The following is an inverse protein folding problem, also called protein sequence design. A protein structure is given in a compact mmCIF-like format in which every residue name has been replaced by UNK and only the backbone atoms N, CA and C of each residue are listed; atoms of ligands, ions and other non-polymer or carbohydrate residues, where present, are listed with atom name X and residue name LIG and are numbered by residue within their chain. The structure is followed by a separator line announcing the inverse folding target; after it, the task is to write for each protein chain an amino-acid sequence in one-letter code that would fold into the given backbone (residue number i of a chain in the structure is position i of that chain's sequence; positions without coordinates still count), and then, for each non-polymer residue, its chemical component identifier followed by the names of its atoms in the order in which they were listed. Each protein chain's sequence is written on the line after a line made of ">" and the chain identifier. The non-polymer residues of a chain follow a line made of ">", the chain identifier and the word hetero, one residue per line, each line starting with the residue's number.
data_IF_252641209077
#
_entry.id   IF_252641209077
#
_cell.length_a   1.000
_cell.length_b   1.000
_cell.length_c   1.000
_cell.angle_alpha   90.00
_cell.angle_beta   90.00
_cell.angle_gamma   90.00
#
_symmetry.space_group_name_H-M   'P 1'
#
loop_
_entity.id
_entity.type
_entity.pdbx_description
1 polymer ?
#
# COMPACT_ATOMS: atom_id res chain seq x y z
N UNK A 1 -31.88 -4.58 9.89
CA UNK A 1 -30.65 -5.23 10.58
C UNK A 1 -29.67 -4.51 9.82
N UNK A 2 -29.14 -3.97 10.87
CA UNK A 2 -28.10 -3.63 10.65
C UNK A 2 -26.40 -4.68 10.34
N UNK A 3 -26.13 -4.39 9.44
CA UNK A 3 -25.24 -5.37 9.04
C UNK A 3 -24.01 -4.66 9.89
N UNK A 4 -24.01 -5.08 11.46
CA UNK A 4 -22.48 -5.34 11.95
C UNK A 4 -21.47 -5.06 11.16
N UNK A 5 -20.30 -3.68 11.53
CA UNK A 5 -19.46 -3.94 11.33
C UNK A 5 -18.97 -3.65 9.62
N UNK A 6 -19.84 -2.89 8.78
CA UNK A 6 -19.25 -2.12 7.69
C UNK A 6 -18.58 -0.96 7.78
N UNK A 7 -17.55 -0.50 7.30
CA UNK A 7 -16.55 0.57 7.68
C UNK A 7 -17.29 1.75 6.79
N UNK A 8 -17.73 2.75 7.00
CA UNK A 8 -17.25 3.96 6.63
C UNK A 8 -16.49 5.10 7.61
N UNK A 9 -16.25 5.56 6.71
CA UNK A 9 -14.74 6.56 6.30
C UNK A 9 -15.30 7.98 5.18
N UNK A 10 -15.22 9.26 5.69
CA UNK A 10 -15.17 10.22 5.06
C UNK A 10 -13.86 11.01 4.45
N UNK A 11 -12.73 10.12 4.74
CA UNK A 11 -11.25 10.78 3.79
C UNK A 11 -10.85 9.29 4.03
N UNK A 12 -10.09 8.96 2.99
CA UNK A 12 -8.78 8.03 2.79
C UNK A 12 -7.50 8.09 3.82
N UNK A 13 -6.74 7.00 3.80
CA UNK A 13 -5.56 7.22 4.20
C UNK A 13 -4.09 6.76 3.23
N UNK A 14 -3.99 8.15 2.70
CA UNK A 14 -2.84 7.54 1.83
C UNK A 14 -1.95 8.78 1.65
N UNK A 15 -0.72 8.30 1.57
CA UNK A 15 0.82 8.77 0.75
C UNK A 15 0.48 9.76 0.13
N UNK A 16 1.68 10.66 -0.10
CA UNK A 16 1.71 11.71 -1.23
C UNK A 16 1.95 11.61 -2.53
N UNK A 17 2.96 9.89 -2.53
CA UNK A 17 2.96 9.45 -3.74
C UNK A 17 1.79 8.90 -4.75
N UNK A 18 0.58 8.46 -3.83
CA UNK A 18 -0.49 7.53 -3.95
C UNK A 18 -1.85 8.78 -5.03
N UNK A 19 -1.58 10.24 -3.69
CA UNK A 19 -2.25 10.91 -4.06
C UNK A 19 -2.17 11.81 -5.21
N UNK A 20 -0.78 12.03 -5.44
CA UNK A 20 -0.30 13.05 -6.61
C UNK A 20 0.64 13.97 -6.69
N UNK A 21 0.91 14.73 -7.79
CA UNK A 21 1.35 15.80 -7.76
C UNK A 21 0.26 17.31 -7.00
N UNK A 22 -0.74 17.23 -7.71
CA UNK A 22 -0.99 18.17 -7.88
C UNK A 22 -2.27 18.32 -6.37
N UNK A 23 -2.00 19.41 -6.42
CA UNK A 23 -2.94 20.01 -4.71
C UNK A 23 -4.38 20.09 -4.58
N UNK A 24 -5.04 20.27 -6.33
CA UNK A 24 -6.74 20.26 -5.95
C UNK A 24 -6.84 18.85 -7.10
N UNK A 25 -7.14 18.04 -5.54
CA UNK A 25 -7.98 16.61 -6.13
C UNK A 25 -9.59 16.78 -6.53
N UNK A 26 -9.50 15.54 -7.26
CA UNK A 26 -11.33 15.01 -7.22
C UNK A 26 -11.19 13.61 -7.20
N UNK A 27 -12.20 13.59 -5.77
CA UNK A 27 -11.88 11.98 -5.51
C UNK A 27 -13.84 11.86 -5.48
N UNK A 28 -14.02 10.53 -5.85
CA UNK A 28 -15.03 9.80 -5.40
C UNK A 28 -15.27 9.24 -4.72
N UNK A 29 -16.43 8.89 -3.55
CA UNK A 29 -16.78 8.34 -2.68
C UNK A 29 -18.01 7.22 -3.10
N UNK A 30 -17.96 5.99 -2.98
CA UNK A 30 -18.61 5.15 -2.92
C UNK A 30 -18.36 4.39 -2.12
N UNK A 31 -20.00 4.30 -1.34
CA UNK A 31 -20.10 3.29 0.00
C UNK A 31 -19.81 1.99 -0.12
N UNK A 32 -19.03 1.12 0.39
CA UNK A 32 -19.45 0.08 1.10
C UNK A 32 -19.41 -0.80 -1.04
N UNK A 33 -18.50 -0.02 -1.73
CA UNK A 33 -18.32 -0.45 -3.09
C UNK A 33 -17.44 -1.70 -3.32
N UNK A 34 -16.12 -2.84 -2.42
CA UNK A 34 -15.73 -3.55 -2.71
C UNK A 34 -15.28 -4.36 -0.99
N UNK A 35 -15.31 -5.48 -1.40
CA UNK A 35 -14.24 -5.72 -0.10
C UNK A 35 -12.85 -5.63 0.08
N UNK A 36 -12.40 -5.47 0.68
CA UNK A 36 -11.28 -5.28 1.48
C UNK A 36 -10.37 -6.61 0.93
N UNK A 37 -9.09 -5.83 0.56
CA UNK A 37 -8.25 -7.13 0.10
C UNK A 37 -7.84 -8.24 1.11
N UNK A 38 -7.63 -8.15 2.39
CA UNK A 38 -6.65 -8.25 3.53
C UNK A 38 -8.06 -9.39 4.54
N UNK A 39 -8.63 -8.17 4.79
CA UNK A 39 -9.94 -8.86 5.72
C UNK A 39 -11.23 -9.48 5.00
N UNK A 40 -11.56 -8.84 3.50
CA UNK A 40 -12.71 -9.65 3.24
C UNK A 40 -13.89 -8.60 3.67
N UNK A 41 -13.91 -7.68 4.67
CA UNK A 41 -14.98 -6.84 4.94
C UNK A 41 -15.38 -5.10 3.70
N UNK A 42 -16.39 -5.15 3.36
CA UNK A 42 -16.87 -4.50 2.42
C UNK A 42 -16.66 -2.76 3.36
N UNK A 43 -15.59 -1.96 2.86
CA UNK A 43 -15.44 -0.67 2.99
C UNK A 43 -15.79 0.31 2.38
N UNK A 44 -15.80 1.87 2.34
CA UNK A 44 -15.81 2.91 1.33
C UNK A 44 -14.49 3.41 0.46
N UNK A 45 -14.91 3.13 -0.88
CA UNK A 45 -13.83 3.04 -1.73
C UNK A 45 -13.46 4.82 -2.41
N UNK A 46 -12.55 5.20 -1.98
CA UNK A 46 -12.27 6.51 -3.00
C UNK A 46 -11.17 6.09 -4.24
N UNK A 47 -11.89 6.87 -4.94
CA UNK A 47 -11.39 6.50 -6.81
C UNK A 47 -10.65 8.33 -6.78
N UNK A 48 -9.84 8.57 -7.65
CA UNK A 48 -9.08 9.43 -7.99
C UNK A 48 -8.07 9.35 -8.64
N UNK A 49 -7.79 10.79 -9.72
CA UNK A 49 -7.28 11.13 -10.56
C UNK A 49 -5.75 11.97 -10.43
N UNK A 50 -4.41 11.23 -9.72
CA UNK A 50 -3.24 11.49 -9.20
C UNK A 50 -3.08 12.65 -9.94
N UNK A 51 -3.22 12.74 -11.26
CA UNK A 51 -2.26 13.88 -12.44
C UNK A 51 -2.52 13.33 -13.68
N UNK A 52 -2.04 14.06 -14.53
CA UNK A 52 -2.43 13.87 -16.27
C UNK A 52 -1.66 12.92 -16.64
N UNK A 53 -1.95 12.03 -17.48
CA UNK A 53 -1.58 11.46 -18.07
C UNK A 53 -1.22 10.30 -17.19
N UNK A 54 -1.71 9.49 -16.13
CA UNK A 54 -1.77 8.75 -14.91
C UNK A 54 -2.92 7.48 -14.76
N UNK A 55 -3.37 6.55 -14.28
CA UNK A 55 -4.00 5.78 -13.99
C UNK A 55 -5.31 6.50 -13.11
N UNK A 56 -6.49 6.45 -12.67
CA UNK A 56 -7.18 6.30 -11.94
C UNK A 56 -6.81 5.66 -10.42
N UNK A 57 -6.39 5.84 -9.02
CA UNK A 57 -6.40 5.23 -8.06
C UNK A 57 -7.28 4.77 -7.23
N UNK A 58 -7.20 3.77 -6.66
CA UNK A 58 -8.09 3.82 -5.62
C UNK A 58 -8.21 2.97 -4.65
N UNK A 59 -8.58 2.89 -3.34
CA UNK A 59 -8.38 2.62 -1.94
C UNK A 59 -8.65 1.30 -2.08
N UNK A 60 -7.42 -0.10 -1.79
CA UNK A 60 -7.81 -1.39 -1.51
C UNK A 60 -8.00 -1.87 -0.60
N UNK A 61 -7.93 -1.41 0.38
CA UNK A 61 -7.71 -1.82 1.62
C UNK A 61 -8.43 -0.84 2.86
N UNK A 62 -8.96 -1.14 4.10
CA UNK A 62 -10.09 -0.66 4.82
C UNK A 62 -8.96 0.05 5.40
N UNK A 63 -9.96 1.34 6.26
CA UNK A 63 -9.21 2.18 7.36
C UNK A 63 -8.43 1.57 8.31
N UNK A 64 -9.59 0.17 8.73
CA UNK A 64 -8.80 -0.26 9.71
C UNK A 64 -7.54 -1.05 9.30
N UNK A 65 -7.76 -2.15 8.74
CA UNK A 65 -6.19 -2.68 7.94
C UNK A 65 -5.09 -1.45 7.86
N UNK A 66 -5.19 -0.68 6.97
CA UNK A 66 -4.37 0.95 7.36
C UNK A 66 -4.08 0.85 8.53
N UNK A 67 -4.34 1.18 9.89
CA UNK A 67 -4.58 1.84 11.04
C UNK A 67 -3.42 0.46 11.51
N UNK A 68 -4.08 -0.52 11.82
CA UNK A 68 -3.15 -2.03 12.53
C UNK A 68 -1.88 -1.77 12.03
N UNK A 69 -1.14 -1.26 10.82
CA UNK A 69 -0.21 -1.75 10.15
C UNK A 69 0.53 -0.07 9.57
N UNK A 70 -0.24 0.82 10.18
CA UNK A 70 0.49 2.17 9.34
C UNK A 70 0.83 1.73 7.61
N UNK A 71 -0.04 1.87 7.03
CA UNK A 71 0.11 1.58 5.91
C UNK A 71 -0.97 2.43 4.97
N UNK A 72 -0.33 2.99 3.55
CA UNK A 72 -1.40 3.52 2.88
C UNK A 72 -2.24 2.58 2.11
N UNK A 73 -3.49 3.16 2.04
CA UNK A 73 -4.85 2.30 1.62
C UNK A 73 -4.58 1.89 0.24
N UNK A 74 -3.45 2.56 -0.53
CA UNK A 74 -3.46 2.17 -2.02
C UNK A 74 -2.29 1.40 -2.31
N UNK A 75 -1.17 1.88 -1.55
CA UNK A 75 0.28 1.00 -1.96
C UNK A 75 0.75 -0.16 -0.72
N UNK A 76 0.51 0.02 0.13
CA UNK A 76 0.39 -1.01 0.98
C UNK A 76 1.89 -0.56 1.50
N UNK A 77 2.08 0.98 1.48
CA UNK A 77 3.67 1.05 1.73
C UNK A 77 3.56 1.73 2.98
N UNK A 78 4.31 1.91 3.92
CA UNK A 78 4.28 2.75 5.20
C UNK A 78 4.10 4.36 4.86
N UNK A 79 3.20 4.82 5.79
CA UNK A 79 3.21 6.36 5.62
C UNK A 79 3.89 6.97 6.41
N UNK A 80 5.09 6.66 6.85
CA UNK A 80 6.22 8.04 7.71
C UNK A 80 7.47 7.94 6.44
N UNK A 81 8.08 5.95 5.99
CA UNK A 81 8.81 6.54 5.54
C UNK A 81 8.97 5.93 3.77
N UNK A 82 7.57 5.34 3.66
CA UNK A 82 7.47 5.05 2.23
C UNK A 82 8.15 3.85 1.72
N UNK A 83 8.45 2.96 2.91
CA UNK A 83 9.13 1.41 2.73
C UNK A 83 8.10 -0.04 3.21
N UNK A 84 8.31 -0.53 2.01
CA UNK A 84 7.56 -2.00 2.36
C UNK A 84 7.36 -2.77 3.75
N UNK A 85 6.65 -2.76 4.62
CA UNK A 85 6.02 -3.30 5.35
C UNK A 85 6.99 -4.80 5.90
N UNK A 86 7.49 -5.36 5.17
CA UNK A 86 8.67 -6.31 5.53
C UNK A 86 9.91 -5.64 5.92
N UNK A 87 10.51 -4.61 5.48
CA UNK A 87 11.59 -3.38 5.57
C UNK A 87 11.29 -3.31 6.97
N UNK A 88 10.31 -2.28 7.17
CA UNK A 88 9.65 -1.91 8.33
C UNK A 88 10.24 -2.93 9.46
N UNK A 89 9.61 -3.78 9.55
CA UNK A 89 8.65 -4.59 10.50
C UNK A 89 10.44 -5.48 11.06
N UNK A 90 11.37 -5.61 9.84
CA UNK A 90 12.38 -6.36 10.47
C UNK A 90 13.24 -5.28 11.47
N UNK A 91 13.58 -4.37 10.66
CA UNK A 91 14.76 -2.95 10.93
C UNK A 91 13.43 -2.72 12.38
N UNK A 92 12.72 -2.61 12.95
CA UNK A 92 11.72 -1.81 14.10
C UNK A 92 11.65 -3.38 15.20
N UNK A 93 12.10 -4.58 14.15
CA UNK A 93 11.89 -5.64 15.44
C UNK A 93 10.63 -6.16 16.57
N UNK A 94 9.75 -5.63 15.66
CA UNK A 94 8.03 -5.35 16.15
C UNK A 94 7.93 -6.82 15.07
N UNK A 95 7.65 -7.63 16.16
CA UNK A 95 6.34 -8.78 15.36
C UNK A 95 5.11 -8.23 15.23
N UNK A 96 4.69 -8.58 14.17
CA UNK A 96 2.94 -8.33 14.34
C UNK A 96 2.46 -9.22 13.95
N UNK A 97 1.53 -9.46 15.38
CA UNK A 97 0.93 -10.76 15.58
C UNK A 97 -0.71 -11.04 14.82
N UNK A 98 -0.67 -10.56 13.51
CA UNK A 98 -1.83 -10.43 12.67
C UNK A 98 -2.43 -11.33 12.09
N UNK A 99 -2.89 -12.31 12.43
CA UNK A 99 -3.55 -13.94 12.32
C UNK A 99 -3.63 -13.91 10.88
N UNK A 100 -2.86 -14.31 10.12
CA UNK A 100 -3.32 -14.86 8.48
C UNK A 100 -4.55 -15.93 8.18
N UNK A 101 -5.04 -16.53 9.05
CA UNK A 101 -6.02 -17.54 8.48
C UNK A 101 -7.62 -16.30 8.32
N UNK A 102 -8.10 -16.89 7.64
CA UNK A 102 -9.75 -15.61 7.61
C UNK A 102 -10.37 -15.67 8.58
N UNK A 103 -10.61 -16.60 9.80
CA UNK A 103 -11.35 -16.33 10.54
C UNK A 103 -10.43 -15.71 12.16
N UNK A 104 -9.64 -16.11 12.29
CA UNK A 104 -8.85 -15.40 13.38
C UNK A 104 -8.53 -14.02 12.85
N UNK A 105 -8.77 -13.89 11.45
CA UNK A 105 -8.13 -12.14 11.33
C UNK A 105 -9.39 -11.45 10.84
N UNK A 106 -10.71 -11.95 10.97
CA UNK A 106 -11.56 -11.08 10.98
C UNK A 106 -12.12 -11.09 12.29
N UNK A 107 -11.81 -11.79 13.85
CA UNK A 107 -12.05 -11.74 14.85
C UNK A 107 -11.10 -10.82 15.49
N UNK A 108 -9.96 -11.09 14.85
CA UNK A 108 -8.66 -10.12 15.18
C UNK A 108 -8.87 -8.18 14.80
N UNK A 109 -9.59 -7.91 13.83
CA UNK A 109 -9.49 -6.91 12.67
C UNK A 109 -11.57 -6.48 13.37
N UNK A 110 -11.95 -7.00 13.67
CA UNK A 110 -13.00 -6.39 14.66
C UNK A 110 -12.85 -6.19 16.08
N UNK A 111 -11.71 -7.10 16.81
CA UNK A 111 -11.33 -6.31 18.36
C UNK A 111 -10.60 -5.35 17.72
N UNK A 112 -9.78 -5.19 16.97
CA UNK A 112 -8.74 -4.01 16.80
C UNK A 112 -9.79 -2.59 16.32
N UNK A 113 -10.96 -2.76 15.75
CA UNK A 113 -11.57 -1.79 15.09
C UNK A 113 -12.61 -1.59 16.57
N UNK A 114 -13.16 -2.02 17.36
CA UNK A 114 -13.34 -1.30 18.72
C UNK A 114 -12.18 -0.72 19.88
N UNK A 115 -11.35 -1.16 19.14
CA UNK A 115 -10.08 -0.70 20.06
C UNK A 115 -9.47 0.76 19.33
N UNK A 116 -9.71 1.05 18.06
CA UNK A 116 -9.44 2.12 17.39
C UNK A 116 -10.57 2.83 17.33
N UNK A 117 -11.63 2.45 17.49
CA UNK A 117 -12.68 3.42 17.12
C UNK A 117 -12.72 4.63 18.07
N UNK A 118 -12.64 5.75 17.92
CA UNK A 118 -12.51 6.80 18.68
C UNK A 118 -11.13 7.51 18.80
N UNK A 119 -10.22 6.84 18.49
CA UNK A 119 -8.37 6.89 18.39
C UNK A 119 -8.10 7.37 16.57
N UNK A 120 -7.32 8.78 17.01
CA UNK A 120 -7.00 8.97 15.52
C UNK A 120 -5.36 8.10 15.53
N UNK A 121 -4.80 7.30 16.43
CA UNK A 121 -3.51 6.51 16.48
C UNK A 121 -3.54 5.48 15.41
N UNK A 122 -2.65 4.95 15.01
CA UNK A 122 -2.31 3.64 14.93
C UNK A 122 -1.77 2.91 16.15
N UNK A 123 -2.08 1.92 15.15
CA UNK A 123 -1.56 0.78 16.52
C UNK A 123 0.63 0.96 16.66
N UNK A 124 0.77 1.14 15.29
CA UNK A 124 2.38 0.94 15.03
C UNK A 124 2.70 1.95 16.43
N UNK A 125 3.56 2.12 17.46
CA UNK A 125 4.45 3.24 18.32
C UNK A 125 6.16 3.52 17.53
N UNK A 126 5.64 4.29 17.03
CA UNK A 126 7.24 4.71 16.41
C UNK A 126 7.60 5.60 17.67
N UNK A 127 7.15 5.96 18.47
CA UNK A 127 7.16 6.38 19.36
C UNK A 127 8.69 5.92 20.49
N UNK A 128 8.27 4.89 20.42
CA UNK A 128 8.94 4.06 21.57
C UNK A 128 10.44 3.10 20.76
N UNK A 129 10.46 3.17 19.59
CA UNK A 129 11.09 2.72 18.65
C UNK A 129 12.71 3.42 18.58
N UNK A 130 13.80 2.48 19.11
CA UNK A 130 15.20 2.89 18.99
C UNK A 130 15.78 4.18 17.74
N UNK A 131 16.36 5.11 18.35
CA UNK A 131 16.64 5.95 17.41
C UNK A 131 17.62 5.95 16.52
N UNK A 132 17.94 5.06 16.72
CA UNK A 132 19.43 3.78 15.84
C UNK A 132 18.17 3.55 14.47
N UNK A 133 17.43 2.70 15.07
CA UNK A 133 16.13 1.92 14.04
C UNK A 133 16.23 3.04 12.91
N UNK A 134 14.97 4.13 13.62
CA UNK A 134 14.69 5.30 13.08
C UNK A 134 15.49 5.93 11.54
N UNK A 135 16.96 5.83 11.77
CA UNK A 135 17.68 6.54 11.33
C UNK A 135 18.42 5.29 10.06
N UNK A 136 18.16 4.05 10.40
CA UNK A 136 18.29 3.31 9.76
C UNK A 136 17.24 3.32 8.38
N UNK A 137 15.86 3.12 8.76
CA UNK A 137 14.74 3.43 8.26
C UNK A 137 15.18 4.66 7.33
N UNK A 138 15.13 5.97 7.80
CA UNK A 138 15.39 7.35 6.73
C UNK A 138 16.10 6.96 6.04
N UNK A 139 17.85 5.86 5.84
CA UNK A 139 18.80 5.98 4.86
C UNK A 139 17.98 5.33 3.98
N UNK A 140 17.04 4.54 3.51
CA UNK A 140 16.58 3.57 2.91
C UNK A 140 15.12 3.85 2.55
N UNK A 141 14.84 5.09 3.07
CA UNK A 141 13.19 5.91 2.60
C UNK A 141 14.09 6.69 1.36
N UNK A 142 13.08 6.88 0.17
CA UNK A 142 13.22 7.95 -0.70
C UNK A 142 13.10 9.22 -0.45
N UNK A 143 14.12 10.17 -0.49
CA UNK A 143 13.45 12.28 -0.35
C UNK A 143 12.12 12.22 -1.23
N UNK A 144 12.19 11.92 -2.69
CA UNK A 144 11.31 11.99 -3.47
C UNK A 144 10.37 10.59 -4.05
N UNK A 145 9.27 11.92 -4.26
CA UNK A 145 8.20 11.05 -4.33
C UNK A 145 8.29 10.32 -6.27
N UNK A 146 8.14 8.90 -6.07
CA UNK A 146 8.26 7.66 -6.91
C UNK A 146 7.01 7.71 -7.77
N UNK A 147 6.39 8.76 -8.58
CA UNK A 147 5.32 8.37 -9.28
C UNK A 147 5.31 8.06 -10.81
N UNK A 148 6.16 6.90 -10.78
CA UNK A 148 6.17 6.23 -12.30
C UNK A 148 5.09 4.62 -11.80
N UNK A 149 4.78 4.71 -10.18
CA UNK A 149 3.77 4.08 -9.80
C UNK A 149 2.19 4.22 -10.26
N UNK A 150 2.11 5.50 -10.50
CA UNK A 150 0.52 5.69 -10.87
C UNK A 150 0.63 6.03 -12.88
N UNK A 151 1.23 5.28 -13.23
CA UNK A 151 1.61 4.57 -14.29
C UNK A 151 0.43 4.11 -15.01
N UNK A 152 -0.04 4.47 -16.13
CA UNK A 152 -1.51 3.21 -16.62
C UNK A 152 -0.54 1.95 -16.49
N UNK A 153 -1.14 0.62 -16.61
CA UNK A 153 -0.78 -0.67 -16.84
C UNK A 153 -0.81 -0.79 -18.23
N UNK A 154 0.12 -1.69 -18.58
CA UNK A 154 1.13 -2.36 -19.71
C UNK A 154 -0.77 -2.63 -20.22
N UNK A 155 -0.61 -2.59 -22.06
CA UNK A 155 -1.82 -2.68 -22.83
C UNK A 155 -1.35 -4.15 -22.93
N UNK A 156 -2.12 -5.23 -22.78
CA UNK A 156 -1.97 -6.50 -23.14
C UNK A 156 -2.19 -6.88 -24.76
N UNK A 157 -3.32 -5.82 -24.90
CA UNK A 157 -3.08 -5.64 -26.76
C UNK A 157 -1.85 -5.56 -27.46
N UNK A 158 -1.17 -4.55 -26.60
CA UNK A 158 0.16 -4.19 -27.34
C UNK A 158 0.95 -5.12 -27.14
N UNK A 159 1.03 -5.67 -26.17
CA UNK A 159 1.89 -7.28 -25.54
C UNK A 159 1.59 -8.24 -26.82
N UNK A 160 0.84 -8.40 -27.33
CA UNK A 160 0.35 -9.53 -28.31
C UNK A 160 0.53 -8.78 -29.64
N UNK A 161 0.25 -7.37 -29.89
CA UNK A 161 0.45 -6.66 -31.60
C UNK A 161 -0.74 -6.80 -31.49
N UNK A 162 -1.95 -6.74 -31.43
CA UNK A 162 -3.42 -6.63 -31.90
C UNK A 162 -3.61 -5.34 -31.46
N UNK A 163 -2.78 -4.22 -30.96
CA UNK A 163 -3.46 -2.77 -30.29
C UNK A 163 -4.11 -2.16 -31.71
N UNK A 164 -5.31 -1.61 -31.71
CA UNK A 164 -5.63 -1.11 -32.84
C UNK A 164 -6.00 0.03 -32.38
N UNK A 165 -5.96 0.76 -31.84
CA UNK A 165 -5.95 1.85 -30.64
C UNK A 165 -4.80 3.15 -31.08
N UNK A 166 -3.49 2.27 -31.10
CA UNK A 166 -2.27 3.26 -31.68
C UNK A 166 -2.27 4.15 -30.42
N UNK A 167 -1.91 5.70 -30.60
CA UNK A 167 -1.14 6.37 -29.81
C UNK A 167 -2.31 6.95 -28.46
N UNK A 168 -3.69 7.00 -28.90
CA UNK A 168 -5.01 7.17 -28.39
C UNK A 168 -5.19 6.15 -27.46
N UNK A 169 -4.54 4.81 -26.93
CA UNK A 169 -4.25 3.91 -26.19
C UNK A 169 -4.52 4.39 -24.63
N UNK A 170 -5.39 4.35 -23.69
CA UNK A 170 -4.90 4.74 -22.10
C UNK A 170 -4.15 4.01 -21.60
N UNK A 171 -3.51 2.78 -22.09
CA UNK A 171 -3.09 2.17 -21.64
C UNK A 171 -1.26 2.18 -21.96
N UNK A 172 0.13 1.58 -21.52
CA UNK A 172 1.45 1.97 -21.76
C UNK A 172 1.82 1.34 -23.35
N UNK A 173 2.38 1.24 -24.24
CA UNK A 173 2.59 0.49 -25.28
C UNK A 173 4.42 0.45 -24.69
N UNK A 174 4.17 -0.46 -23.58
CA UNK A 174 5.76 -1.06 -23.43
C UNK A 174 5.55 -2.54 -23.35
N UNK A 175 6.26 -3.21 -23.31
CA UNK A 175 6.79 -4.66 -22.93
C UNK A 175 6.87 -5.04 -21.48
N UNK A 176 6.30 -5.95 -21.13
CA UNK A 176 6.42 -6.36 -19.69
C UNK A 176 7.64 -6.79 -19.84
N UNK A 177 8.22 -6.51 -18.64
CA UNK A 177 9.66 -7.02 -18.03
C UNK A 177 9.31 -8.10 -17.18
N UNK A 178 9.59 -9.41 -17.71
CA UNK A 178 9.47 -10.56 -16.89
C UNK A 178 10.91 -10.85 -15.51
N UNK A 179 10.73 -10.72 -14.04
CA UNK A 179 11.74 -10.97 -13.62
C UNK A 179 10.93 -11.06 -12.23
N UNK A 180 11.31 -11.50 -11.13
CA UNK A 180 10.88 -12.10 -9.29
C UNK A 180 10.32 -10.96 -8.86
N UNK A 181 10.20 -9.73 -10.03
CA UNK A 181 9.57 -8.40 -8.94
C UNK A 181 8.31 -8.13 -9.49
N UNK A 182 7.84 -9.37 -10.71
CA UNK A 182 6.36 -9.10 -11.66
C UNK A 182 5.44 -9.82 -10.68
N UNK A 183 5.77 -10.77 -10.16
CA UNK A 183 4.69 -11.64 -9.33
C UNK A 183 4.34 -11.05 -7.40
N UNK A 184 3.62 -10.16 -7.62
CA UNK A 184 3.82 -9.67 -6.47
C UNK A 184 2.35 -9.96 -5.94
N UNK A 185 2.17 -10.11 -4.77
CA UNK A 185 0.97 -10.26 -4.18
C UNK A 185 0.35 -9.69 -2.79
N UNK A 186 -0.91 -8.94 -3.28
CA UNK A 186 -0.96 -8.15 -1.99
C UNK A 186 -1.05 -8.46 -0.59
N UNK A 187 -1.55 -9.82 0.10
CA UNK A 187 -1.66 -10.19 1.16
C UNK A 187 -0.03 -10.70 1.58
N UNK A 188 0.85 -10.80 0.72
CA UNK A 188 2.08 -11.28 1.09
C UNK A 188 2.95 -10.03 1.34
N UNK A 189 2.38 -8.63 0.48
CA UNK A 189 3.01 -7.60 0.73
C UNK A 189 2.53 -6.90 2.32
N UNK A 190 1.42 -6.97 2.73
CA UNK A 190 0.70 -6.50 3.84
C UNK A 190 1.41 -7.15 5.09
N UNK A 191 1.42 -8.31 4.95
CA UNK A 191 2.45 -9.37 5.91
C UNK A 191 3.40 -9.51 6.30
N UNK A 192 4.34 -8.67 5.49
CA UNK A 192 5.91 -8.81 4.93
C UNK A 192 6.27 -9.77 5.17
N UNK A 193 5.62 -10.98 4.42
CA UNK A 193 6.59 -12.87 4.37
C UNK A 193 6.61 -12.42 2.64
N UNK A 194 7.79 -12.81 2.19
CA UNK A 194 8.45 -13.45 1.00
C UNK A 194 8.14 -11.75 0.26
N UNK A 195 8.00 -10.82 0.34
CA UNK A 195 8.15 -9.47 -0.44
C UNK A 195 9.31 -9.51 -1.15
N UNK A 196 9.61 -9.64 -2.49
CA UNK A 196 10.61 -9.83 -3.77
C UNK A 196 11.45 -8.35 -3.79
N UNK A 197 10.56 -7.22 -3.46
CA UNK A 197 10.94 -5.56 -3.12
C UNK A 197 11.87 -6.01 -2.11
N UNK A 198 11.28 -6.06 -0.78
CA UNK A 198 11.83 -6.04 0.62
C UNK A 198 12.97 -6.54 0.64
N UNK A 199 13.35 -8.69 0.03
CA UNK A 199 14.33 -9.01 -0.05
C UNK A 199 15.52 -8.05 -0.77
N UNK A 200 14.95 -7.18 -1.95
CA UNK A 200 16.06 -5.99 -2.76
C UNK A 200 16.97 -5.14 -2.28
N UNK A 201 15.59 -4.91 -1.50
CA UNK A 201 16.33 -3.68 -0.84
C UNK A 201 16.88 -4.08 0.63
N UNK A 202 16.47 -4.61 1.76
CA UNK A 202 17.30 -4.98 2.68
C UNK A 202 19.16 -5.72 1.93
N UNK A 203 18.74 -6.38 0.76
CA UNK A 203 20.51 -6.99 0.05
C UNK A 203 21.16 -5.82 -0.25
N UNK A 204 20.39 -4.73 -0.72
CA UNK A 204 21.31 -3.53 -1.13
C UNK A 204 21.72 -2.74 -0.09
N UNK A 205 20.97 -2.58 1.07
CA UNK A 205 21.24 -2.01 1.94
C UNK A 205 22.54 -3.02 3.11
N UNK A 206 22.32 -3.98 2.86
CA UNK A 206 23.68 -5.10 3.23
C UNK A 206 24.76 -4.91 2.64
N UNK A 207 25.12 -4.73 1.58
CA UNK A 207 25.68 -4.49 0.77
C UNK A 207 26.46 -2.95 0.39
N UNK A 208 26.05 -2.34 0.79
CA UNK A 208 26.26 -0.30 1.52
C UNK A 208 27.36 -0.07 2.03
N UNK A 209 27.34 -1.01 3.14
CA UNK A 209 28.58 -0.29 4.24
C UNK A 209 29.49 -0.89 4.12
N UNK A 210 30.33 -0.93 2.52
CA UNK A 210 31.60 -1.13 2.30
C UNK A 210 31.92 -0.33 1.20
N UNK A 211 31.31 1.02 1.11
CA UNK A 211 32.03 2.19 -0.19
C UNK A 211 31.57 3.07 0.42
N UNK A 212 33.17 3.90 1.25
CA UNK A 212 33.31 5.16 1.29
C UNK A 212 33.39 6.02 0.20
#
# INVERSE_FOLDING_TARGET
>A
MARQGWEQADFPILCETCLGDNPYIRMQKEGYGKECKICGRPFTIFRWLPGAGMRYKKTEICQTCSKIKNVCQTCILDLEFGLPVQVRDTVLQTQDDVPRSDVNNQVFVAKAEKALAGKPESLVDYGKADSAAKEALKRMARSEPYYKRNKPHLCSFYAKGECRRGDECPFRHELPVENDLSHQNIKDRYFGHNDPVAKRMMNNAGSGSDAH
#
